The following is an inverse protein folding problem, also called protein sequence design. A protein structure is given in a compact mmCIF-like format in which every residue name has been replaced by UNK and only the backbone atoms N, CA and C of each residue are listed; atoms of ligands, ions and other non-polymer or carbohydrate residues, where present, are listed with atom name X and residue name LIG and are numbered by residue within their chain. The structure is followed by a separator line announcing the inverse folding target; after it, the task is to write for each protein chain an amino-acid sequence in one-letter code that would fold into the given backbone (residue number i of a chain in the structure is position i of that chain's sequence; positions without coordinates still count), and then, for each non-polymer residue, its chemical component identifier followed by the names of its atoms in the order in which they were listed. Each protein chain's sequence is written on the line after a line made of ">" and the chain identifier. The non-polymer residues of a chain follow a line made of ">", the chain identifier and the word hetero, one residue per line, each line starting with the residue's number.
data_IF_656692215907
#
_entry.id   IF_656692215907
#
_cell.length_a   1.000
_cell.length_b   1.000
_cell.length_c   1.000
_cell.angle_alpha   90.00
_cell.angle_beta   90.00
_cell.angle_gamma   90.00
#
_symmetry.space_group_name_H-M   'P 1'
#
loop_
_entity.id
_entity.type
_entity.pdbx_description
1 polymer ?
#
# COMPACT_ATOMS: atom_id res chain seq x y z
N UNK A 1 10.91 -23.18 -32.00
CA UNK A 1 11.96 -22.17 -30.95
C UNK A 1 10.61 -22.20 -29.94
N UNK A 2 9.73 -21.55 -30.29
CA UNK A 2 8.73 -20.93 -29.59
C UNK A 2 7.84 -22.10 -28.67
N UNK A 3 7.76 -23.50 -29.11
CA UNK A 3 7.21 -24.65 -28.27
C UNK A 3 8.21 -25.08 -27.15
N UNK A 4 9.58 -24.78 -27.01
CA UNK A 4 10.40 -25.16 -26.17
C UNK A 4 10.53 -24.13 -24.72
N UNK A 5 10.45 -23.53 -25.08
CA UNK A 5 10.46 -22.27 -24.14
C UNK A 5 9.32 -22.52 -23.35
N UNK A 6 8.16 -22.84 -23.95
CA UNK A 6 6.87 -22.90 -23.03
C UNK A 6 6.56 -24.15 -22.19
N UNK A 7 6.90 -25.59 -22.82
CA UNK A 7 7.52 -26.67 -22.32
C UNK A 7 8.62 -26.95 -20.90
N UNK A 8 9.78 -25.80 -21.35
CA UNK A 8 10.76 -25.62 -20.23
C UNK A 8 9.74 -24.91 -18.61
N UNK A 9 9.25 -23.91 -19.04
CA UNK A 9 8.59 -22.99 -18.09
C UNK A 9 7.43 -24.06 -17.44
N UNK A 10 7.12 -25.01 -18.06
CA UNK A 10 6.07 -25.68 -17.62
C UNK A 10 5.97 -27.16 -16.37
N UNK A 11 8.03 -27.59 -16.92
CA UNK A 11 8.39 -28.60 -16.11
C UNK A 11 9.12 -27.86 -15.20
N UNK A 12 9.69 -26.85 -14.89
CA UNK A 12 9.89 -26.01 -13.91
C UNK A 12 8.97 -26.38 -12.92
N UNK A 13 8.18 -26.07 -13.18
CA UNK A 13 6.36 -25.47 -12.39
C UNK A 13 6.51 -27.23 -11.37
N UNK A 14 6.69 -28.18 -11.97
CA UNK A 14 6.14 -29.79 -11.55
C UNK A 14 7.52 -30.15 -10.83
N UNK A 15 8.54 -29.32 -10.39
CA UNK A 15 9.38 -29.67 -9.29
C UNK A 15 9.63 -28.97 -8.20
N UNK A 16 9.44 -27.90 -8.13
CA UNK A 16 9.50 -26.98 -7.13
C UNK A 16 8.62 -27.90 -5.72
N UNK A 17 9.53 -28.12 -4.65
CA UNK A 17 9.14 -28.77 -3.65
C UNK A 17 8.36 -27.71 -2.58
N UNK A 18 7.30 -28.27 -2.12
CA UNK A 18 6.42 -26.95 -1.35
C UNK A 18 7.10 -27.04 0.07
N UNK A 19 7.33 -25.39 0.33
CA UNK A 19 7.72 -25.02 1.83
C UNK A 19 6.96 -23.25 1.12
N UNK A 20 5.95 -23.27 1.79
CA UNK A 20 5.16 -22.46 1.54
C UNK A 20 5.93 -21.11 2.20
N UNK A 21 5.51 -19.57 1.78
CA UNK A 21 5.69 -18.87 2.14
C UNK A 21 5.84 -17.82 3.34
N UNK A 22 7.05 -18.12 4.66
CA UNK A 22 6.89 -17.43 5.89
C UNK A 22 6.63 -16.02 5.82
N UNK A 23 6.91 -15.19 4.67
CA UNK A 23 6.66 -13.69 4.95
C UNK A 23 5.01 -13.57 4.84
N UNK A 24 5.00 -12.88 6.32
CA UNK A 24 3.88 -12.20 6.69
C UNK A 24 3.54 -11.13 7.47
N UNK A 25 4.48 -10.66 7.18
CA UNK A 25 4.51 -8.59 7.40
C UNK A 25 5.67 -8.17 6.93
N UNK A 26 5.79 -7.09 7.15
CA UNK A 26 6.57 -6.19 5.99
C UNK A 26 6.01 -5.08 5.18
N UNK A 27 7.39 -4.41 4.99
CA UNK A 27 6.84 -3.15 4.17
C UNK A 27 8.19 -2.59 2.66
N UNK A 28 7.81 -2.45 1.76
CA UNK A 28 8.70 -2.05 0.71
C UNK A 28 8.33 -1.01 0.44
N UNK A 29 9.47 -0.93 -0.64
CA UNK A 29 9.80 0.78 -1.58
C UNK A 29 10.09 -0.07 -3.39
N UNK A 30 9.30 0.45 -4.41
CA UNK A 30 9.97 -0.36 -5.76
C UNK A 30 9.41 0.57 -6.62
N UNK A 31 10.70 1.16 -7.19
CA UNK A 31 10.57 1.50 -8.93
C UNK A 31 10.12 1.42 -9.48
N UNK A 32 8.82 1.37 -9.91
CA UNK A 32 7.92 1.23 -11.29
C UNK A 32 8.33 1.73 -12.73
N UNK A 33 8.26 0.67 -13.49
CA UNK A 33 8.45 1.68 -15.17
C UNK A 33 7.21 0.85 -15.84
N UNK A 34 6.55 1.62 -16.25
CA UNK A 34 5.49 0.90 -17.08
C UNK A 34 4.90 1.87 -18.10
N UNK A 35 4.72 1.52 -19.51
CA UNK A 35 4.67 1.62 -21.01
C UNK A 35 3.12 2.51 -20.83
N UNK A 36 2.94 3.60 -21.46
CA UNK A 36 1.96 4.51 -21.79
C UNK A 36 1.66 3.84 -23.03
N UNK A 37 0.24 3.23 -23.26
CA UNK A 37 -0.10 2.47 -23.85
C UNK A 37 -1.17 3.69 -25.36
N UNK A 38 -1.25 5.35 -24.72
CA UNK A 38 -1.79 6.12 -25.39
C UNK A 38 -0.97 6.84 -26.36
N UNK A 39 -1.60 7.06 -27.97
CA UNK A 39 -0.78 8.04 -28.58
C UNK A 39 -1.56 9.41 -28.04
N UNK A 40 -0.52 10.05 -28.13
CA UNK A 40 -0.37 11.38 -28.00
C UNK A 40 0.67 12.07 -28.02
N UNK A 41 0.34 13.06 -29.05
CA UNK A 41 1.58 14.08 -29.69
C UNK A 41 1.98 14.71 -28.84
N UNK A 42 1.29 15.08 -27.12
CA UNK A 42 2.25 16.33 -26.48
C UNK A 42 2.53 15.44 -25.49
N UNK A 43 2.70 14.09 -25.39
CA UNK A 43 3.66 13.58 -24.48
C UNK A 43 4.58 12.82 -25.21
N UNK A 44 6.60 13.42 -24.34
CA UNK A 44 7.48 12.56 -25.79
C UNK A 44 8.15 11.38 -25.18
N UNK A 45 7.26 10.79 -23.75
CA UNK A 45 7.88 9.54 -23.13
C UNK A 45 7.12 8.57 -23.35
N UNK A 46 7.23 7.52 -24.23
CA UNK A 46 6.76 6.13 -23.73
C UNK A 46 6.61 5.59 -22.39
N UNK A 47 7.06 5.95 -21.26
CA UNK A 47 7.03 5.05 -20.26
C UNK A 47 7.10 6.38 -19.51
N UNK A 48 5.97 5.35 -18.30
CA UNK A 48 5.99 6.30 -16.62
C UNK A 48 7.31 5.74 -15.49
N UNK A 49 7.60 6.57 -14.93
CA UNK A 49 8.26 5.81 -14.18
C UNK A 49 7.74 6.72 -12.60
N UNK A 50 7.40 6.07 -11.54
CA UNK A 50 6.73 6.11 -10.31
C UNK A 50 7.66 5.15 -9.25
N UNK A 51 7.37 5.86 -8.22
CA UNK A 51 7.58 4.90 -6.35
C UNK A 51 6.19 4.40 -6.34
N UNK A 52 6.38 2.83 -5.96
CA UNK A 52 5.17 2.36 -5.32
C UNK A 52 5.72 1.85 -3.94
N UNK A 53 4.77 1.68 -2.97
CA UNK A 53 4.66 1.79 -1.78
C UNK A 53 3.71 0.19 -1.36
N UNK A 54 4.94 -0.77 -1.11
CA UNK A 54 4.47 -2.26 -0.96
C UNK A 54 3.88 -2.92 0.34
N UNK A 55 3.06 -3.12 1.01
CA UNK A 55 2.47 -3.87 2.67
C UNK A 55 2.37 -5.43 2.11
N UNK A 56 2.81 -5.97 3.24
CA UNK A 56 2.85 -7.20 3.24
C UNK A 56 2.15 -7.51 4.88
N UNK A 57 1.51 -7.83 5.05
CA UNK A 57 0.56 -9.11 6.54
C UNK A 57 0.03 -10.15 5.99
N UNK A 58 -0.25 -10.99 6.84
CA UNK A 58 -1.19 -12.27 6.47
C UNK A 58 -1.75 -12.73 7.50
N UNK A 59 -2.78 -13.09 8.13
CA UNK A 59 -3.17 -13.53 9.19
C UNK A 59 -4.00 -15.02 8.96
N UNK A 60 -4.70 -15.19 9.96
CA UNK A 60 -6.10 -16.17 9.52
C UNK A 60 -7.33 -15.32 8.84
N UNK A 61 -7.47 -14.06 8.76
CA UNK A 61 -8.67 -13.21 8.57
C UNK A 61 -8.33 -12.70 7.55
N UNK A 62 -7.11 -11.90 7.62
CA UNK A 62 -6.71 -10.80 7.04
C UNK A 62 -5.46 -11.50 5.78
N UNK A 63 -5.73 -10.43 4.20
CA UNK A 63 -4.01 -10.35 4.19
C UNK A 63 -4.12 -9.23 3.54
N UNK A 64 -2.44 -9.08 3.49
CA UNK A 64 -2.21 -7.38 2.43
C UNK A 64 -0.95 -7.79 1.83
N UNK A 65 -1.05 -7.94 0.13
CA UNK A 65 -0.44 -8.51 -0.14
C UNK A 65 0.15 -7.47 -1.65
N UNK A 66 1.44 -6.39 -1.36
CA UNK A 66 1.80 -5.25 -2.24
C UNK A 66 0.08 -4.47 -1.98
N UNK A 67 -0.67 -4.23 -3.00
CA UNK A 67 -1.37 -3.08 -3.13
C UNK A 67 -2.86 -4.20 -3.26
N UNK A 68 -2.79 -5.36 -3.01
CA UNK A 68 -3.82 -5.79 -2.67
C UNK A 68 -4.23 -6.18 -1.43
N UNK A 69 -5.40 -5.77 -0.73
CA UNK A 69 -5.66 -6.38 0.61
C UNK A 69 -7.34 -6.89 0.48
N UNK A 70 -7.62 -7.78 1.43
CA UNK A 70 -8.84 -8.65 1.75
C UNK A 70 -8.72 -9.08 2.77
N UNK A 71 -10.02 -9.77 2.94
CA UNK A 71 -10.66 -10.57 3.86
C UNK A 71 -11.28 -12.08 3.88
N UNK A 72 -10.34 -13.16 4.37
CA UNK A 72 -10.77 -14.29 4.05
C UNK A 72 -12.34 -14.95 4.76
N UNK A 73 -13.12 -15.22 3.65
CA UNK A 73 -14.44 -15.04 4.36
C UNK A 73 -15.13 -16.36 4.94
N UNK A 74 -14.23 -17.64 3.67
CA UNK A 74 -14.45 -18.70 4.24
C UNK A 74 -13.93 -19.89 3.25
N UNK A 75 -13.18 -20.90 4.13
CA UNK A 75 -12.81 -22.10 3.43
C UNK A 75 -13.60 -23.30 3.55
N UNK A 76 -13.02 -23.75 1.84
CA UNK A 76 -13.66 -25.20 2.02
C UNK A 76 -13.10 -26.54 1.66
N UNK A 77 -12.67 -27.11 2.07
CA UNK A 77 -11.33 -27.98 1.33
C UNK A 77 -10.91 -27.19 0.83
N UNK A 78 -10.43 -27.41 -1.24
CA UNK A 78 -9.44 -26.83 -1.80
C UNK A 78 -9.83 -25.49 -2.30
N UNK A 79 -11.37 -24.88 -1.51
CA UNK A 79 -11.48 -23.40 -1.81
C UNK A 79 -11.48 -22.62 -0.75
N UNK A 80 -10.82 -21.31 -0.95
CA UNK A 80 -10.61 -20.02 -0.29
C UNK A 80 -11.64 -18.67 -0.76
N UNK A 81 -12.67 -18.29 -0.04
CA UNK A 81 -13.32 -17.19 -0.55
C UNK A 81 -12.80 -16.19 0.22
N UNK A 82 -12.67 -14.93 -0.70
CA UNK A 82 -12.23 -13.78 0.15
C UNK A 82 -12.95 -12.67 0.10
N UNK A 83 -13.26 -11.62 0.44
CA UNK A 83 -13.49 -10.27 -0.01
C UNK A 83 -11.98 -9.44 -0.31
N UNK A 84 -12.03 -8.73 -1.31
CA UNK A 84 -10.81 -7.44 -1.31
C UNK A 84 -10.63 -6.50 -2.35
N UNK A 85 -10.05 -5.55 -2.15
CA UNK A 85 -9.71 -4.61 -2.81
C UNK A 85 -8.20 -4.28 -3.22
N UNK A 86 -8.16 -3.36 -3.94
CA UNK A 86 -6.66 -3.42 -5.33
C UNK A 86 -6.48 -2.08 -5.93
N UNK A 87 -5.64 -1.67 -5.62
CA UNK A 87 -5.26 -0.59 -6.39
C UNK A 87 -4.88 -0.92 -7.91
N UNK A 88 -5.34 0.15 -8.74
CA UNK A 88 -5.20 -0.11 -10.17
C UNK A 88 -4.67 0.86 -10.88
N UNK A 89 -2.98 0.74 -11.47
CA UNK A 89 -2.51 1.65 -12.49
C UNK A 89 -3.31 1.99 -13.61
N UNK A 90 -3.45 3.27 -14.26
CA UNK A 90 -4.23 3.49 -15.49
C UNK A 90 -3.00 3.53 -16.60
N UNK A 91 -2.10 3.96 -15.89
CA UNK A 91 -0.73 4.49 -16.89
C UNK A 91 -1.00 5.67 -17.58
N UNK A 92 -1.43 6.67 -16.59
CA UNK A 92 -1.91 8.18 -17.03
C UNK A 92 -0.57 8.74 -17.12
N UNK A 93 -0.68 9.43 -17.96
CA UNK A 93 0.76 10.42 -18.19
C UNK A 93 0.83 11.37 -17.79
N UNK A 94 1.79 12.11 -16.20
CA UNK A 94 1.58 13.02 -15.58
C UNK A 94 0.95 14.70 -15.79
N UNK A 95 0.78 14.77 -17.40
CA UNK A 95 0.64 15.97 -17.88
C UNK A 95 -1.08 15.75 -18.10
N UNK A 96 -1.77 15.07 -18.01
CA UNK A 96 -3.16 14.28 -17.91
C UNK A 96 -3.49 14.04 -16.38
N UNK A 97 -2.98 13.99 -15.71
CA UNK A 97 -3.37 13.80 -13.89
C UNK A 97 -4.71 14.40 -13.42
N UNK A 98 -4.43 15.66 -13.81
CA UNK A 98 -5.16 16.78 -13.43
C UNK A 98 -6.94 16.38 -14.35
N UNK A 99 -7.07 15.36 -15.14
CA UNK A 99 -8.26 15.02 -15.91
C UNK A 99 -8.58 14.20 -16.00
N UNK A 100 -7.58 13.33 -15.39
CA UNK A 100 -7.75 11.45 -15.24
C UNK A 100 -6.72 11.02 -14.47
N UNK A 101 -7.52 10.65 -13.02
CA UNK A 101 -6.76 9.96 -12.48
C UNK A 101 -5.71 8.99 -12.84
N UNK A 102 -4.43 8.82 -12.13
CA UNK A 102 -3.25 7.66 -12.85
C UNK A 102 -4.09 6.19 -12.18
N UNK A 103 -4.34 6.19 -10.56
CA UNK A 103 -4.97 5.04 -10.45
C UNK A 103 -6.35 5.10 -9.89
N UNK A 104 -7.19 3.66 -9.59
CA UNK A 104 -7.93 3.18 -9.11
C UNK A 104 -8.27 2.68 -8.52
N UNK A 105 -9.46 2.34 -7.23
CA UNK A 105 -9.40 1.40 -6.14
C UNK A 105 -10.50 0.62 -6.75
N UNK A 106 -10.18 -0.78 -7.29
CA UNK A 106 -10.97 -2.04 -7.62
C UNK A 106 -11.64 -2.53 -6.05
N UNK A 107 -12.58 -3.30 -6.05
CA UNK A 107 -13.05 -3.84 -4.80
C UNK A 107 -14.17 -4.66 -5.57
N UNK A 108 -14.13 -6.14 -4.90
CA UNK A 108 -14.63 -7.61 -5.14
C UNK A 108 -14.97 -8.98 -4.55
N UNK A 109 -15.14 -9.65 -5.14
CA UNK A 109 -14.77 -10.96 -4.02
C UNK A 109 -14.19 -11.94 -5.08
N UNK A 110 -13.44 -12.81 -3.86
CA UNK A 110 -12.54 -13.99 -4.80
C UNK A 110 -12.35 -15.28 -4.23
N UNK A 111 -12.57 -15.85 -5.19
CA UNK A 111 -12.77 -17.86 -5.30
C UNK A 111 -11.37 -18.24 -5.62
N UNK A 112 -10.84 -18.61 -4.70
CA UNK A 112 -9.32 -19.45 -4.80
C UNK A 112 -9.92 -20.87 -4.84
N UNK A 113 -8.79 -21.53 -5.77
CA UNK A 113 -9.13 -22.73 -5.85
C UNK A 113 -7.26 -23.41 -5.88
N UNK A 114 -7.03 -24.28 -4.89
CA UNK A 114 -6.06 -24.73 -4.75
C UNK A 114 -5.93 -26.25 -5.56
N UNK A 115 -5.08 -25.88 -6.81
CA UNK A 115 -4.75 -27.69 -7.57
C UNK A 115 -3.84 -27.70 -6.88
N UNK A 116 -2.68 -27.42 -5.99
CA UNK A 116 -1.60 -27.94 -4.91
C UNK A 116 -1.44 -27.28 -4.36
N UNK A 117 -0.04 -27.73 -3.24
CA UNK A 117 -0.32 -26.22 -1.85
C UNK A 117 0.46 -24.92 -2.51
N UNK A 118 1.65 -25.00 -3.36
CA UNK A 118 2.03 -23.69 -4.05
C UNK A 118 1.36 -23.83 -5.38
N UNK A 119 0.02 -23.68 -5.88
CA UNK A 119 -0.36 -23.57 -7.45
C UNK A 119 -1.93 -23.55 -6.99
N UNK A 120 -2.75 -22.47 -7.57
CA UNK A 120 -3.42 -21.88 -7.57
C UNK A 120 -4.36 -21.75 -8.49
N UNK A 121 -5.47 -21.60 -8.81
CA UNK A 121 -6.24 -20.61 -9.50
C UNK A 121 -7.51 -19.39 -8.85
N UNK A 122 -7.05 -18.20 -9.41
CA UNK A 122 -8.39 -17.32 -8.58
C UNK A 122 -9.60 -17.08 -9.79
N UNK A 123 -10.46 -17.16 -9.17
CA UNK A 123 -11.40 -16.23 -9.95
C UNK A 123 -11.82 -15.04 -9.49
N UNK A 124 -11.93 -13.59 -10.13
CA UNK A 124 -12.16 -12.36 -9.12
C UNK A 124 -13.53 -11.59 -10.08
N UNK A 125 -14.02 -11.17 -9.39
CA UNK A 125 -15.30 -9.95 -10.19
C UNK A 125 -15.04 -8.76 -9.09
N UNK A 126 -14.59 -7.70 -9.71
CA UNK A 126 -14.29 -6.59 -9.39
C UNK A 126 -15.23 -5.35 -10.04
N UNK A 127 -15.40 -4.75 -9.55
CA UNK A 127 -16.11 -3.27 -9.63
C UNK A 127 -15.12 -2.01 -8.90
N UNK A 128 -14.69 -0.79 -9.32
CA UNK A 128 -14.20 0.00 -9.30
C UNK A 128 -15.48 1.28 -8.33
N UNK A 129 -15.07 2.61 -7.65
CA UNK A 129 -16.13 3.46 -7.41
C UNK A 129 -16.90 4.02 -8.66
N UNK A 130 -16.39 4.07 -9.48
CA UNK A 130 -17.22 4.69 -11.11
C UNK A 130 -17.88 3.37 -11.93
N UNK A 131 -18.03 2.43 -11.33
CA UNK A 131 -18.75 1.15 -11.72
C UNK A 131 -18.30 0.56 -13.22
N UNK A 132 -17.24 0.83 -13.22
CA UNK A 132 -16.53 -0.20 -14.18
C UNK A 132 -16.04 -1.52 -13.37
N UNK A 133 -16.49 -2.30 -14.39
CA UNK A 133 -16.34 -4.11 -14.06
C UNK A 133 -15.75 -5.00 -14.55
N UNK A 134 -14.79 -5.56 -13.93
CA UNK A 134 -14.14 -6.75 -14.87
C UNK A 134 -13.96 -7.79 -14.10
N UNK A 135 -13.69 -9.09 -14.30
CA UNK A 135 -13.55 -10.48 -13.82
C UNK A 135 -12.15 -11.12 -14.17
N UNK A 136 -11.28 -11.11 -13.43
CA UNK A 136 -10.26 -12.08 -14.47
C UNK A 136 -10.41 -13.90 -13.75
N UNK A 137 -9.29 -14.38 -14.68
CA UNK A 137 -9.07 -15.77 -13.97
C UNK A 137 -7.88 -15.61 -14.36
N UNK A 138 -6.91 -16.37 -13.09
CA UNK A 138 -5.55 -16.22 -12.79
C UNK A 138 -5.02 -17.55 -12.60
N UNK A 139 -4.68 -17.81 -12.77
CA UNK A 139 -3.20 -19.07 -12.33
C UNK A 139 -1.81 -18.40 -11.70
N UNK A 140 -1.53 -18.53 -10.91
CA UNK A 140 -0.63 -18.72 -10.12
C UNK A 140 0.25 -19.84 -9.43
N UNK A 141 1.51 -19.73 -8.97
CA UNK A 141 2.58 -20.90 -8.55
C UNK A 141 3.74 -19.71 -7.55
N UNK A 142 3.11 -20.73 -6.11
CA UNK A 142 4.78 -19.80 -5.45
C UNK A 142 5.61 -21.41 -5.72
N UNK A 143 6.61 -20.32 -6.00
CA UNK A 143 8.22 -21.20 -5.86
C UNK A 143 9.08 -20.78 -4.95
N UNK A 144 9.74 -21.61 -4.69
CA UNK A 144 10.92 -20.79 -3.43
C UNK A 144 11.83 -21.96 -3.61
N UNK A 145 13.01 -21.49 -4.10
CA UNK A 145 14.36 -22.24 -4.55
C UNK A 145 15.31 -20.91 -3.57
N UNK A 146 15.91 -21.59 -2.23
CA UNK A 146 17.14 -20.92 -1.67
C UNK A 146 16.22 -20.13 -1.06
N UNK A 147 17.05 -18.26 -1.75
CA UNK A 147 16.33 -17.20 -0.62
C UNK A 147 15.59 -16.80 -2.21
N UNK A 148 15.29 -17.17 -2.92
CA UNK A 148 14.18 -16.54 -3.68
C UNK A 148 13.02 -17.26 -3.49
N UNK A 149 12.05 -16.30 -3.89
CA UNK A 149 10.54 -16.64 -3.74
C UNK A 149 10.22 -16.05 -4.77
N UNK A 150 9.35 -16.73 -6.21
CA UNK A 150 8.50 -16.58 -6.97
C UNK A 150 7.63 -16.85 -7.87
N UNK A 151 6.94 -15.74 -7.98
CA UNK A 151 5.35 -16.43 -8.09
C UNK A 151 5.10 -15.90 -9.61
N UNK A 152 5.00 -16.92 -10.76
CA UNK A 152 5.01 -16.68 -11.76
C UNK A 152 3.36 -16.75 -11.90
N UNK A 153 2.59 -16.12 -13.15
CA UNK A 153 1.20 -16.15 -13.51
C UNK A 153 0.59 -15.68 -14.61
N UNK A 154 -0.39 -16.07 -14.92
CA UNK A 154 -1.22 -15.79 -16.12
C UNK A 154 -2.59 -15.44 -15.91
N UNK A 155 -2.95 -14.69 -16.67
CA UNK A 155 -4.36 -14.41 -16.46
C UNK A 155 -5.32 -13.35 -17.70
N UNK A 156 -6.66 -14.12 -17.49
CA UNK A 156 -7.27 -14.07 -18.63
C UNK A 156 -8.45 -12.49 -18.02
N UNK A 157 -8.17 -11.70 -18.63
CA UNK A 157 -9.45 -10.76 -17.86
C UNK A 157 -10.63 -10.26 -18.70
N UNK A 158 -11.71 -10.07 -18.49
CA UNK A 158 -12.88 -10.12 -19.14
C UNK A 158 -13.44 -8.28 -18.60
N UNK A 159 -13.62 -7.59 -19.69
CA UNK A 159 -13.72 -6.14 -19.38
C UNK A 159 -15.17 -5.75 -20.37
N UNK A 160 -16.09 -5.01 -19.30
CA UNK A 160 -17.13 -4.00 -19.39
C UNK A 160 -16.98 -3.25 -20.28
N UNK A 161 -17.62 -2.66 -21.15
CA UNK A 161 -17.38 -1.31 -22.14
C UNK A 161 -17.26 -0.30 -21.04
N UNK A 162 -17.75 0.38 -20.04
CA UNK A 162 -17.49 1.30 -19.02
C UNK A 162 -15.98 1.14 -18.43
N UNK A 163 -14.85 -0.27 -18.31
CA UNK A 163 -13.93 -0.37 -17.83
C UNK A 163 -12.90 0.22 -19.00
N UNK A 164 -13.06 -0.21 -19.97
CA UNK A 164 -12.54 0.47 -21.67
C UNK A 164 -13.16 1.96 -21.90
N UNK A 165 -13.88 2.46 -21.72
CA UNK A 165 -14.30 3.68 -22.04
C UNK A 165 -13.58 4.38 -20.86
N UNK A 166 -13.37 4.30 -19.47
CA UNK A 166 -13.05 5.38 -18.29
C UNK A 166 -10.92 4.83 -18.86
N UNK A 167 -10.94 3.51 -18.49
CA UNK A 167 -9.45 3.16 -18.70
C UNK A 167 -8.59 3.65 -19.74
N UNK A 168 -8.53 3.20 -21.22
CA UNK A 168 -8.59 3.06 -22.55
C UNK A 168 -8.68 4.32 -23.39
N UNK A 169 -10.50 4.40 -23.14
CA UNK A 169 -11.24 5.66 -23.90
C UNK A 169 -10.46 6.65 -23.01
N UNK A 170 -10.26 6.95 -21.98
CA UNK A 170 -9.74 8.14 -21.06
C UNK A 170 -11.37 9.27 -20.66
N UNK A 171 -12.52 8.04 -21.21
CA UNK A 171 -13.75 9.03 -20.99
C UNK A 171 -14.12 9.92 -22.38
N UNK A 172 -13.04 10.21 -23.24
CA UNK A 172 -13.53 10.95 -24.42
C UNK A 172 -13.93 9.78 -25.69
N UNK A 173 -13.38 8.33 -25.77
CA UNK A 173 -14.09 7.75 -26.91
C UNK A 173 -14.63 6.35 -26.23
N UNK A 174 -15.72 6.20 -26.42
CA UNK A 174 -16.20 4.82 -26.26
C UNK A 174 -15.96 3.50 -26.48
N UNK A 175 -15.34 3.29 -26.09
CA UNK A 175 -14.61 1.24 -26.07
C UNK A 175 -15.28 0.58 -25.54
N UNK A 176 -16.22 -0.33 -26.51
CA UNK A 176 -16.56 -1.66 -26.16
C UNK A 176 -15.79 -2.54 -25.33
N UNK A 177 -16.76 -3.52 -24.44
CA UNK A 177 -16.01 -4.64 -23.43
C UNK A 177 -14.93 -5.54 -24.42
N UNK A 178 -14.34 -6.48 -23.83
CA UNK A 178 -13.42 -7.25 -24.81
C UNK A 178 -12.60 -8.25 -23.50
N UNK A 179 -11.43 -8.60 -24.12
CA UNK A 179 -10.65 -9.76 -22.94
C UNK A 179 -9.33 -9.44 -23.34
N UNK A 180 -8.36 -9.08 -21.91
CA UNK A 180 -7.12 -9.34 -22.34
C UNK A 180 -6.44 -10.53 -21.72
N UNK A 181 -5.43 -10.71 -22.37
CA UNK A 181 -4.17 -11.65 -21.61
C UNK A 181 -3.33 -10.70 -20.95
N UNK A 182 -2.94 -11.18 -19.95
CA UNK A 182 -1.58 -10.95 -19.28
C UNK A 182 -0.80 -12.09 -18.51
N UNK A 183 0.52 -11.53 -18.69
CA UNK A 183 1.57 -12.85 -17.81
C UNK A 183 2.11 -12.13 -17.13
N UNK A 184 2.74 -12.41 -15.55
CA UNK A 184 3.97 -11.80 -15.42
C UNK A 184 4.30 -12.96 -14.38
N UNK A 185 5.31 -11.92 -13.30
CA UNK A 185 6.45 -12.97 -12.58
C UNK A 185 6.81 -12.20 -11.49
N UNK A 186 6.37 -12.20 -10.06
CA UNK A 186 6.84 -11.36 -8.88
C UNK A 186 7.71 -11.94 -8.24
N UNK A 187 9.12 -11.43 -7.53
CA UNK A 187 10.29 -12.17 -7.07
C UNK A 187 10.51 -11.14 -5.88
N UNK A 188 10.76 -12.05 -4.56
CA UNK A 188 12.06 -11.77 -3.50
C UNK A 188 12.90 -12.45 -3.78
N UNK A 189 14.01 -11.81 -3.29
CA UNK A 189 14.93 -12.30 -2.62
C UNK A 189 15.09 -11.83 -1.13
N UNK A 190 15.64 -12.76 -0.38
CA UNK A 190 16.36 -12.82 0.64
C UNK A 190 17.92 -12.44 0.91
N UNK A 191 18.14 -11.05 1.29
CA UNK A 191 20.23 -10.79 1.42
C UNK A 191 20.43 -10.95 2.52
N UNK A 192 19.48 -10.49 3.86
CA UNK A 192 20.07 -10.93 4.86
C UNK A 192 18.76 -10.27 6.20
N UNK A 193 18.60 -10.98 7.35
CA UNK A 193 17.59 -10.60 8.61
C UNK A 193 16.20 -10.23 7.48
N UNK A 194 15.64 -9.15 7.96
CA UNK A 194 14.62 -8.46 7.33
C UNK A 194 14.69 -8.02 6.08
N UNK A 195 16.02 -7.93 5.37
CA UNK A 195 15.94 -7.28 4.29
C UNK A 195 15.93 -8.11 2.41
N UNK A 196 14.89 -7.62 1.94
CA UNK A 196 14.49 -8.25 0.57
C UNK A 196 14.96 -7.23 -0.73
N UNK A 197 15.44 -7.88 -1.43
CA UNK A 197 15.40 -7.32 -2.84
C UNK A 197 13.32 -7.88 -3.15
N UNK A 198 12.70 -6.78 -3.70
CA UNK A 198 11.77 -6.87 -4.39
C UNK A 198 11.54 -6.70 -6.13
N UNK A 199 10.91 -7.87 -6.63
CA UNK A 199 10.66 -6.89 -8.14
C UNK A 199 9.23 -7.99 -8.82
N UNK A 200 8.60 -6.94 -9.85
CA UNK A 200 7.88 -7.87 -10.37
C UNK A 200 8.24 -7.22 -12.16
N UNK A 201 7.71 -8.53 -13.20
CA UNK A 201 7.51 -7.85 -14.32
C UNK A 201 6.23 -8.90 -14.98
N UNK A 202 5.42 -7.78 -15.27
CA UNK A 202 4.07 -8.19 -15.91
C UNK A 202 4.23 -7.27 -17.90
N UNK A 203 3.30 -8.29 -18.50
CA UNK A 203 3.11 -7.91 -19.75
C UNK A 203 1.26 -8.10 -20.13
N UNK A 204 0.68 -7.23 -20.35
CA UNK A 204 -0.77 -7.53 -20.99
C UNK A 204 -1.30 -6.88 -22.38
N UNK A 205 -1.28 -8.12 -22.94
CA UNK A 205 -1.96 -8.04 -24.12
C UNK A 205 -3.49 -7.52 -24.24
N UNK A 206 -3.31 -6.34 -25.09
CA UNK A 206 -4.78 -5.47 -25.00
C UNK A 206 -5.50 -6.29 -25.82
N UNK A 207 -7.47 -6.12 -25.40
CA UNK A 207 -8.16 -6.55 -26.31
C UNK A 207 -8.47 -6.00 -27.47
N UNK A 208 -9.24 -6.61 -28.44
CA UNK A 208 -9.40 -6.12 -30.04
C UNK A 208 -10.11 -4.69 -29.83
N UNK A 209 -10.89 -4.56 -28.68
CA UNK A 209 -11.47 -3.38 -28.86
C UNK A 209 -11.10 -2.04 -28.54
N UNK A 210 -10.28 -2.34 -27.39
CA UNK A 210 -9.23 -1.64 -27.43
C UNK A 210 -8.28 -1.30 -28.41
N UNK A 211 -7.51 -2.27 -28.83
CA UNK A 211 -6.39 -2.12 -30.14
C UNK A 211 -6.83 -1.33 -30.98
N UNK A 212 -8.29 -0.99 -31.43
CA UNK A 212 -9.23 -0.56 -32.08
C UNK A 212 -9.23 0.93 -31.69
N UNK A 213 -9.15 1.35 -31.07
CA UNK A 213 -9.31 2.86 -30.22
C UNK A 213 -8.45 3.82 -31.30
N UNK A 214 -8.50 5.25 -31.61
CA UNK A 214 -7.94 5.48 -32.18
C UNK A 214 -6.96 6.60 -31.32
N UNK A 215 -7.20 6.47 -30.16
CA UNK A 215 -6.29 7.17 -29.08
C UNK A 215 -5.32 6.13 -28.15
N UNK A 216 -5.39 4.57 -28.83
CA UNK A 216 -4.17 3.79 -28.50
C UNK A 216 -3.54 3.14 -29.53
N UNK A 217 -2.22 3.21 -29.22
CA UNK A 217 -1.35 3.09 -30.33
C UNK A 217 -0.64 1.52 -30.12
N UNK A 218 -0.63 1.12 -29.07
CA UNK A 218 -0.12 -0.65 -28.94
C UNK A 218 -0.84 -1.25 -28.53
N UNK A 219 -0.37 -2.58 -28.98
CA UNK A 219 -1.03 -3.88 -28.88
C UNK A 219 -0.86 -4.40 -26.92
N UNK A 220 -0.15 -3.92 -26.32
CA UNK A 220 0.07 -4.56 -25.25
C UNK A 220 0.18 -3.11 -24.48
N UNK A 221 0.45 -3.82 -22.70
CA UNK A 221 1.35 -2.68 -21.52
C UNK A 221 1.94 -3.54 -21.45
N UNK A 222 3.43 -3.24 -20.67
CA UNK A 222 4.03 -4.03 -19.62
C UNK A 222 4.70 -2.80 -18.17
N UNK A 223 4.93 -3.84 -17.11
CA UNK A 223 5.18 -2.88 -15.93
C UNK A 223 6.11 -3.92 -15.42
N UNK A 224 7.31 -3.13 -15.21
CA UNK A 224 8.23 -3.67 -14.54
C UNK A 224 8.52 -2.43 -13.45
N UNK A 225 9.02 -3.49 -12.33
CA UNK A 225 9.17 -3.18 -10.66
C UNK A 225 10.46 -3.51 -10.36
N UNK A 226 11.27 -2.97 -9.26
CA UNK A 226 12.18 -2.94 -8.52
C UNK A 226 12.59 -2.57 -7.01
N UNK A 227 12.89 -2.68 -6.27
CA UNK A 227 13.34 -1.68 -4.95
C UNK A 227 13.53 -2.91 -4.11
N UNK A 228 13.41 -2.72 -2.67
CA UNK A 228 13.50 -3.13 -1.50
C UNK A 228 12.62 -3.31 -0.30
N UNK A 229 12.41 -4.36 0.21
CA UNK A 229 11.15 -4.98 1.08
C UNK A 229 12.38 -5.11 2.52
N UNK A 230 11.50 -4.37 3.32
CA UNK A 230 11.45 -4.59 4.60
C UNK A 230 10.79 -5.61 5.51
N UNK A 231 10.94 -7.12 5.45
CA UNK A 231 9.92 -8.09 5.71
C UNK A 231 10.29 -8.72 6.86
N UNK A 232 9.05 -9.75 7.70
CA UNK A 232 9.98 -10.62 8.62
C UNK A 232 10.98 -11.40 8.33
N UNK A 233 11.81 -11.22 9.56
CA UNK A 233 12.85 -12.36 9.23
C UNK A 233 12.67 -13.84 8.91
N UNK A 234 13.19 -14.86 7.83
CA UNK A 234 12.57 -15.62 7.25
C UNK A 234 13.44 -17.33 8.16
N UNK A 235 13.92 -16.66 9.01
CA UNK A 235 15.27 -17.24 10.25
C UNK A 235 14.46 -17.19 11.48
N UNK A 236 13.70 -16.53 11.82
CA UNK A 236 12.83 -16.68 12.80
C UNK A 236 11.71 -16.89 13.51
N UNK A 237 11.00 -16.67 14.04
CA UNK A 237 9.71 -17.16 14.38
C UNK A 237 8.66 -15.83 13.67
N UNK A 238 7.95 -15.94 12.74
CA UNK A 238 6.81 -14.98 12.26
C UNK A 238 6.60 -13.83 13.50
N UNK A 239 5.80 -13.78 14.71
CA UNK A 239 5.45 -13.13 15.94
C UNK A 239 6.37 -13.50 16.70
N UNK A 240 7.57 -13.01 16.94
CA UNK A 240 8.23 -13.17 18.02
C UNK A 240 7.59 -11.85 19.00
N UNK A 241 6.53 -12.15 19.76
CA UNK A 241 5.66 -11.49 20.34
C UNK A 241 5.74 -11.51 22.25
N UNK A 242 6.53 -12.40 22.54
CA UNK A 242 6.92 -13.05 23.99
C UNK A 242 6.78 -11.52 24.42
N UNK A 243 5.78 -10.99 25.71
CA UNK A 243 5.94 -10.01 26.36
C UNK A 243 5.19 -9.16 25.74
N UNK A 244 5.39 -8.57 24.47
CA UNK A 244 4.39 -7.67 24.17
C UNK A 244 3.27 -8.08 24.04
N UNK A 245 2.49 -6.59 24.16
CA UNK A 245 0.94 -6.17 24.57
C UNK A 245 0.53 -5.37 23.06
N UNK A 246 -0.94 -5.77 22.18
CA UNK A 246 -1.45 -4.89 22.16
C UNK A 246 -1.32 -3.66 22.29
N UNK A 247 -1.98 -2.74 21.50
CA UNK A 247 -1.94 -1.34 22.77
C UNK A 247 -3.60 -0.44 21.61
N UNK A 248 -4.47 0.76 22.42
CA UNK A 248 -4.92 1.67 21.95
C UNK A 248 -4.42 2.64 22.32
N UNK A 249 -4.05 3.32 21.18
CA UNK A 249 -4.06 5.13 21.02
C UNK A 249 -4.90 5.51 21.10
N UNK A 250 -5.42 6.95 21.81
CA UNK A 250 -6.07 8.11 21.47
C UNK A 250 -5.14 9.32 21.47
N UNK A 251 -4.75 10.19 20.40
CA UNK A 251 -4.52 11.49 20.26
C UNK A 251 -5.75 12.38 19.90
N UNK A 252 -5.21 13.57 20.06
CA UNK A 252 -6.01 14.86 19.95
C UNK A 252 -4.37 15.52 19.25
N UNK A 253 -4.75 16.16 18.25
CA UNK A 253 -3.74 17.20 16.86
C UNK A 253 -4.59 18.42 16.82
N UNK A 254 -3.45 19.73 16.60
CA UNK A 254 -3.28 20.55 16.13
C UNK A 254 -2.69 20.78 14.58
N UNK A 255 -3.59 21.36 13.51
CA UNK A 255 -2.87 21.29 12.41
C UNK A 255 -1.50 22.86 12.85
N UNK A 256 -0.32 22.42 11.85
CA UNK A 256 0.31 23.60 11.77
C UNK A 256 0.97 23.36 10.40
N UNK A 257 1.55 24.44 10.02
CA UNK A 257 1.45 24.79 8.45
C UNK A 257 3.63 24.23 7.85
N UNK A 258 3.97 24.51 9.39
CA UNK A 258 5.44 24.33 9.49
C UNK A 258 5.72 23.09 9.44
N UNK A 259 6.93 22.63 8.21
CA UNK A 259 7.17 21.57 7.95
C UNK A 259 7.69 20.71 8.41
N UNK A 260 8.10 19.40 8.29
CA UNK A 260 8.28 17.92 9.06
C UNK A 260 9.74 18.29 10.14
N UNK A 261 10.71 19.25 8.64
CA UNK A 261 11.85 19.25 9.55
C UNK A 261 12.02 20.43 10.65
N UNK A 262 10.75 21.28 10.16
CA UNK A 262 11.24 23.05 11.82
C UNK A 262 10.27 22.40 12.75
N UNK A 263 9.51 21.47 12.69
CA UNK A 263 8.53 20.95 14.19
C UNK A 263 9.47 19.96 14.48
N UNK A 264 10.20 19.28 14.03
CA UNK A 264 11.51 18.32 14.56
C UNK A 264 12.79 19.17 15.43
N UNK A 265 12.46 20.39 14.95
CA UNK A 265 14.18 21.12 15.31
C UNK A 265 12.80 21.85 16.15
N UNK A 266 11.71 21.94 16.76
CA UNK A 266 10.80 22.94 17.64
C UNK A 266 10.33 23.79 17.26
N UNK A 267 10.47 24.53 15.59
CA UNK A 267 10.37 25.63 15.47
C UNK A 267 8.94 25.81 14.57
N UNK A 268 7.50 25.75 15.38
CA UNK A 268 5.93 25.34 15.27
C UNK A 268 5.36 26.36 15.10
N UNK A 269 4.75 26.86 13.94
CA UNK A 269 3.71 27.81 13.51
C UNK A 269 2.52 27.32 13.59
N UNK A 270 1.31 28.02 14.23
CA UNK A 270 -0.01 28.14 14.49
C UNK A 270 -0.94 27.59 12.88
N UNK A 271 -1.57 27.12 13.12
CA UNK A 271 -2.56 27.09 12.29
C UNK A 271 -3.38 28.25 12.27
N UNK A 272 -3.71 29.32 11.16
CA UNK A 272 -4.70 30.09 11.50
C UNK A 272 -5.89 29.83 11.91
N UNK A 273 -6.81 28.93 11.72
CA UNK A 273 -8.19 28.23 11.65
C UNK A 273 -8.33 27.68 12.66
N UNK A 274 -7.40 27.44 13.55
CA UNK A 274 -7.04 26.56 14.45
C UNK A 274 -7.97 24.78 14.14
N UNK A 275 -7.40 24.62 12.69
CA UNK A 275 -7.58 22.78 12.53
C UNK A 275 -6.96 21.80 13.56
N UNK A 276 -8.37 20.66 13.58
CA UNK A 276 -7.58 20.02 14.94
C UNK A 276 -8.43 19.03 14.19
N UNK A 277 -7.17 17.64 14.98
CA UNK A 277 -8.36 16.24 15.01
C UNK A 277 -8.21 14.95 16.19
N UNK A 278 -8.70 14.36 15.83
CA UNK A 278 -9.13 13.19 17.05
C UNK A 278 -8.76 11.67 16.27
N UNK A 279 -7.83 11.07 17.08
CA UNK A 279 -7.41 9.88 16.39
C UNK A 279 -7.20 8.85 17.15
N UNK A 280 -8.05 7.37 16.84
CA UNK A 280 -7.76 5.81 17.66
C UNK A 280 -6.89 5.24 16.54
N UNK A 281 -5.80 4.47 17.23
CA UNK A 281 -4.97 3.33 16.30
C UNK A 281 -4.98 1.94 17.41
N UNK A 282 -5.22 1.48 16.77
CA UNK A 282 -4.98 -0.06 17.46
C UNK A 282 -3.40 -0.78 16.97
N UNK A 283 -2.27 -1.02 17.75
CA UNK A 283 -1.53 -1.53 17.76
C UNK A 283 -1.49 -3.14 17.54
N UNK A 284 -1.16 -4.25 16.73
CA UNK A 284 -1.19 -5.53 16.67
C UNK A 284 0.44 -5.67 17.29
N UNK A 285 0.62 -6.84 17.74
CA UNK A 285 2.30 -6.66 17.44
C UNK A 285 2.71 -7.46 17.39
N UNK A 286 3.94 -7.86 16.24
CA UNK A 286 4.67 -8.30 15.41
C UNK A 286 5.83 -8.70 15.69
N UNK A 287 6.59 -8.05 15.89
CA UNK A 287 7.72 -8.82 16.41
C UNK A 287 8.57 -7.60 17.38
N UNK A 288 9.29 -8.16 18.41
CA UNK A 288 10.09 -7.23 19.54
C UNK A 288 11.36 -6.98 19.12
N UNK A 289 11.65 -7.44 18.05
CA UNK A 289 13.55 -7.43 17.16
C UNK A 289 13.43 -7.18 15.99
N UNK A 290 13.77 -6.02 15.52
CA UNK A 290 13.84 -5.77 13.71
C UNK A 290 15.51 -5.50 13.35
N UNK A 291 16.07 -6.41 12.27
CA UNK A 291 17.76 -6.12 11.94
C UNK A 291 18.25 -6.93 13.40
N UNK A 292 17.81 -7.49 13.95
CA UNK A 292 18.41 -7.62 15.64
C UNK A 292 18.73 -6.62 16.50
N UNK A 293 18.05 -5.88 16.32
CA UNK A 293 18.37 -4.86 17.59
C UNK A 293 16.65 -4.68 17.92
N UNK A 294 16.70 -4.58 19.32
CA UNK A 294 15.57 -4.12 20.33
C UNK A 294 14.22 -3.09 19.45
N UNK A 295 13.87 -3.32 18.43
CA UNK A 295 13.31 -2.61 17.77
C UNK A 295 12.07 -2.91 18.19
N UNK A 296 10.86 -2.91 18.29
CA UNK A 296 9.52 -3.42 18.83
C UNK A 296 8.33 -3.29 17.37
N UNK A 297 7.78 -3.91 16.61
CA UNK A 297 7.44 -3.79 15.39
C UNK A 297 6.02 -4.01 15.71
N UNK A 298 5.13 -3.30 15.55
CA UNK A 298 3.38 -3.23 15.59
C UNK A 298 3.08 -3.13 14.38
N UNK A 299 1.31 -3.64 13.74
CA UNK A 299 0.57 -3.39 12.51
C UNK A 299 -0.09 -1.89 13.31
N UNK A 300 -0.43 -1.39 12.83
CA UNK A 300 -1.39 -0.19 13.28
C UNK A 300 -2.35 0.44 12.35
N UNK A 301 -3.25 -0.42 12.35
CA UNK A 301 -4.66 0.52 11.50
C UNK A 301 -4.84 1.43 13.03
N UNK A 302 -5.62 3.11 12.04
CA UNK A 302 -6.26 3.70 12.72
C UNK A 302 -7.36 4.78 11.92
N UNK A 303 -8.00 5.23 12.42
CA UNK A 303 -8.97 6.26 12.03
C UNK A 303 -8.57 7.56 12.68
N UNK A 304 -8.74 8.87 11.98
CA UNK A 304 -8.29 10.04 12.63
C UNK A 304 -9.70 10.95 11.92
N UNK A 305 -10.61 11.47 13.00
CA UNK A 305 -11.45 12.65 12.94
C UNK A 305 -11.11 14.15 12.45
N UNK A 306 -11.27 14.77 11.76
CA UNK A 306 -10.44 15.94 11.15
C UNK A 306 -11.92 16.99 11.97
N UNK A 307 -11.77 17.55 12.75
CA UNK A 307 -13.30 19.07 12.79
C UNK A 307 -13.36 19.42 11.72
N UNK A 308 -14.57 19.97 11.64
CA UNK A 308 -15.00 21.35 11.04
C UNK A 308 -14.63 22.52 11.23
N UNK A 309 -14.15 23.59 10.58
CA UNK A 309 -13.49 24.64 11.01
C UNK A 309 -14.45 25.70 9.98
N UNK A 310 -13.97 27.40 9.94
CA UNK A 310 -14.08 28.00 9.15
C UNK A 310 -13.98 27.58 7.68
N UNK A 311 -12.87 27.33 7.48
CA UNK A 311 -12.64 26.66 5.93
C UNK A 311 -12.67 25.40 5.63
N UNK A 312 -12.96 24.22 6.39
CA UNK A 312 -12.89 22.82 5.72
C UNK A 312 -14.00 22.29 6.61
N UNK A 313 -14.76 21.24 5.82
CA UNK A 313 -15.54 20.37 6.84
C UNK A 313 -15.23 19.35 7.74
N UNK A 314 -15.69 18.77 8.58
CA UNK A 314 -15.67 17.05 8.98
C UNK A 314 -15.14 15.93 8.06
N UNK A 315 -13.94 15.70 8.12
CA UNK A 315 -13.58 14.44 7.17
C UNK A 315 -13.19 13.04 7.97
N UNK A 316 -13.04 11.85 7.59
CA UNK A 316 -12.67 10.76 7.99
C UNK A 316 -11.28 10.78 7.75
N UNK A 317 -10.19 10.17 8.04
CA UNK A 317 -9.10 9.57 7.62
C UNK A 317 -9.08 8.12 8.03
N UNK A 318 -8.60 7.62 6.80
CA UNK A 318 -8.16 5.76 7.28
C UNK A 318 -6.38 5.70 7.31
N UNK A 319 -5.75 5.23 8.31
CA UNK A 319 -4.96 5.05 8.28
C UNK A 319 -4.42 3.14 8.49
N UNK A 320 -3.69 2.93 7.50
CA UNK A 320 -2.88 1.66 7.97
C UNK A 320 -1.40 1.89 7.64
N UNK A 321 -0.71 1.44 8.51
CA UNK A 321 0.82 1.34 8.31
C UNK A 321 1.47 0.66 9.56
N UNK A 322 2.61 0.73 9.93
CA UNK A 322 3.38 -0.19 10.46
C UNK A 322 4.22 0.50 11.43
N UNK A 323 4.51 0.45 12.65
CA UNK A 323 4.80 1.25 13.46
C UNK A 323 6.21 0.80 15.00
N UNK A 324 7.54 1.30 14.73
CA UNK A 324 8.66 0.49 15.07
C UNK A 324 8.63 1.31 16.45
N UNK A 325 9.11 0.99 17.59
CA UNK A 325 9.31 1.61 18.62
C UNK A 325 10.72 0.92 19.38
N UNK A 326 11.17 1.74 19.92
CA UNK A 326 12.90 1.92 20.33
C UNK A 326 12.91 2.28 21.80
N UNK A 327 13.02 1.55 22.73
CA UNK A 327 13.20 2.03 23.96
C UNK A 327 14.45 2.51 24.39
N UNK A 328 14.87 3.66 25.08
CA UNK A 328 15.57 4.17 25.41
C UNK A 328 16.32 3.74 26.67
N UNK A 329 17.45 3.12 26.98
CA UNK A 329 18.05 2.61 27.85
C UNK A 329 18.35 3.73 29.17
N UNK A 330 17.21 4.28 29.16
CA UNK A 330 17.89 4.96 30.44
C UNK A 330 17.22 4.50 31.69
N UNK A 331 17.87 5.03 33.36
CA UNK A 331 17.97 4.67 34.32
C UNK A 331 16.25 4.87 34.98
N UNK A 332 15.47 4.01 35.35
CA UNK A 332 14.18 4.27 36.43
C UNK A 332 13.25 5.09 35.66
N UNK A 333 13.60 5.15 33.73
CA UNK A 333 12.30 5.97 33.35
C UNK A 333 12.17 5.02 31.92
N UNK A 334 10.86 4.56 31.52
CA UNK A 334 11.33 3.86 30.31
C UNK A 334 10.95 5.01 29.15
N UNK A 335 11.53 5.43 28.31
CA UNK A 335 11.25 6.68 27.13
C UNK A 335 11.31 5.95 25.81
N UNK A 336 10.70 6.00 24.90
CA UNK A 336 10.71 5.36 23.65
C UNK A 336 10.74 6.50 22.59
N UNK A 337 11.50 5.87 21.62
CA UNK A 337 11.37 6.96 20.40
C UNK A 337 10.67 5.43 19.04
N UNK A 338 9.29 6.52 18.61
CA UNK A 338 8.32 5.73 17.98
C UNK A 338 8.57 6.35 15.91
N UNK A 339 8.50 5.31 15.42
CA UNK A 339 8.26 5.82 13.79
C UNK A 339 7.26 4.92 13.52
N UNK A 340 6.36 5.69 12.59
CA UNK A 340 5.25 4.95 12.04
C UNK A 340 5.17 5.15 10.66
N UNK A 341 5.03 3.84 9.32
CA UNK A 341 5.16 4.57 8.00
C UNK A 341 3.91 3.28 7.80
N UNK A 342 2.81 3.98 6.43
CA UNK A 342 1.99 3.50 6.13
C UNK A 342 1.41 4.01 5.17
N UNK A 343 0.20 4.62 4.90
CA UNK A 343 -0.80 4.82 4.04
C UNK A 343 -2.19 5.63 5.11
N UNK A 344 -2.40 6.61 4.02
CA UNK A 344 -3.88 7.26 4.41
C UNK A 344 -4.49 7.87 3.55
N UNK A 345 -6.26 7.16 3.67
CA UNK A 345 -7.09 7.31 2.46
C UNK A 345 -8.44 8.48 3.54
N UNK A 346 -8.46 9.69 2.66
CA UNK A 346 -9.43 10.38 3.47
C UNK A 346 -10.63 10.59 1.80
N UNK A 347 -11.82 10.91 2.56
CA UNK A 347 -12.76 10.93 1.35
C UNK A 347 -12.96 12.97 0.97
N UNK A 348 -12.65 13.33 1.67
CA UNK A 348 -12.49 14.99 1.69
C UNK A 348 -11.02 15.36 2.11
N UNK A 349 -10.32 15.79 1.11
CA UNK A 349 -9.30 16.14 1.36
C UNK A 349 -9.00 17.16 2.79
N UNK A 350 -8.34 17.59 3.86
CA UNK A 350 -8.00 18.75 4.34
C UNK A 350 -8.10 20.01 4.17
N UNK A 351 -8.15 20.70 4.40
CA UNK A 351 -7.72 22.53 4.36
C UNK A 351 -6.46 23.12 3.86
N UNK A 352 -5.52 22.26 4.65
CA UNK A 352 -4.02 22.86 5.21
C UNK A 352 -3.68 22.05 4.13
N UNK A 353 -3.91 20.55 3.51
CA UNK A 353 -3.24 19.94 2.28
C UNK A 353 -3.31 20.33 1.16
N UNK A 354 -5.29 20.37 1.40
CA UNK A 354 -6.14 21.23 -0.74
C UNK A 354 -5.14 22.80 -0.42
N UNK A 355 -5.26 23.69 0.24
CA UNK A 355 -5.19 25.12 -0.04
C UNK A 355 -3.62 25.04 -0.47
N UNK A 356 -2.49 24.32 -0.13
CA UNK A 356 -1.52 23.80 -1.06
C UNK A 356 -0.78 23.42 -2.03
N UNK A 357 -2.28 22.48 -2.50
CA UNK A 357 -1.81 21.81 -3.40
C UNK A 357 -2.32 22.87 -4.94
N UNK A 358 -3.77 23.18 -4.76
CA UNK A 358 -4.80 24.00 -5.31
C UNK A 358 -3.54 25.60 -5.76
N UNK A 359 -2.73 25.83 -4.77
CA UNK A 359 -2.42 26.93 -4.97
C UNK A 359 -0.90 26.73 -5.68
N UNK A 360 -0.08 25.41 -6.03
CA UNK A 360 0.50 24.85 -7.01
C UNK A 360 0.05 24.76 -8.40
N UNK A 361 -1.62 24.31 -8.04
CA UNK A 361 -2.31 24.38 -9.82
C UNK A 361 -2.66 22.74 -9.95
N UNK A 362 -2.22 22.35 -8.51
CA UNK A 362 -2.91 20.67 -8.95
C UNK A 362 -3.86 20.28 -8.75
N UNK A 363 -4.30 18.94 -8.00
CA UNK A 363 -5.67 18.55 -7.65
C UNK A 363 -5.27 17.71 -6.50
N UNK A 364 -5.85 17.99 -5.37
CA UNK A 364 -5.58 16.94 -4.33
C UNK A 364 -5.89 15.22 -4.35
N UNK A 365 -5.06 14.18 -4.08
CA UNK A 365 -5.51 13.21 -3.64
C UNK A 365 -5.92 12.30 -2.09
N UNK A 366 -7.04 11.93 -2.38
CA UNK A 366 -7.33 11.41 -1.57
C UNK A 366 -6.79 10.16 -0.44
N UNK A 367 -5.27 9.67 -1.39
CA UNK A 367 -4.65 8.46 -1.26
C UNK A 367 -3.44 9.25 -0.72
N UNK A 368 -2.80 9.01 0.23
CA UNK A 368 -1.86 9.57 0.65
C UNK A 368 -0.37 8.85 0.98
N UNK A 369 0.90 8.74 1.86
CA UNK A 369 1.76 8.23 2.48
C UNK A 369 1.24 8.79 3.78
N UNK A 370 1.48 8.31 4.84
CA UNK A 370 1.63 8.33 5.93
C UNK A 370 3.08 8.04 7.22
N UNK A 371 3.09 9.27 7.59
CA UNK A 371 4.56 8.86 8.43
C UNK A 371 4.08 9.79 10.22
N UNK A 372 4.31 8.60 10.99
CA UNK A 372 4.40 9.50 12.64
C UNK A 372 5.31 9.15 13.29
N UNK A 373 6.26 10.03 13.38
CA UNK A 373 7.32 10.32 14.76
C UNK A 373 6.60 10.87 15.60
N UNK A 374 6.99 9.79 16.70
CA UNK A 374 6.87 10.45 18.50
C UNK A 374 8.15 9.87 19.38
N UNK A 375 7.54 10.18 20.44
CA UNK A 375 8.26 10.55 21.74
C UNK A 375 7.31 9.99 22.42
N UNK A 376 7.45 8.86 23.25
CA UNK A 376 6.92 8.47 24.24
C UNK A 376 7.29 8.24 26.42
N UNK A 377 6.88 8.15 26.85
CA UNK A 377 6.95 8.06 28.58
C UNK A 377 5.99 7.77 29.07
N UNK A 378 6.56 6.11 29.56
CA UNK A 378 6.13 5.12 30.55
C UNK A 378 5.67 5.84 31.43
N UNK A 379 4.09 5.94 32.24
CA UNK A 379 3.67 6.21 33.19
C UNK A 379 4.12 5.45 34.54
N UNK A 380 4.44 4.56 34.52
CA UNK A 380 4.78 3.24 35.63
C UNK A 380 6.06 3.89 36.71
N UNK A 381 6.25 5.14 36.44
CA UNK A 381 7.35 5.47 37.16
C UNK A 381 6.98 6.21 38.28
N UNK A 382 5.65 6.79 38.10
CA UNK A 382 5.25 7.08 39.53
C UNK A 382 4.13 6.00 39.87
N UNK A 383 3.62 5.23 39.33
CA UNK A 383 3.06 4.15 40.50
C UNK A 383 2.61 2.61 39.16
N UNK A 384 3.41 1.95 40.21
CA UNK A 384 2.85 0.05 39.71
C UNK A 384 1.31 -0.05 38.14
N UNK A 385 0.70 0.80 38.98
CA UNK A 385 -0.43 0.56 38.36
C UNK A 385 -0.62 1.12 37.14
N UNK A 386 0.40 1.53 36.62
CA UNK A 386 -0.11 2.80 35.51
C UNK A 386 1.18 2.34 34.60
N UNK A 387 1.93 1.46 34.55
CA UNK A 387 2.82 0.66 34.09
C UNK A 387 2.17 0.30 32.55
N UNK A 388 1.31 0.19 32.24
CA UNK A 388 0.37 -0.31 30.83
C UNK A 388 0.02 1.06 30.27
N UNK A 389 0.79 2.39 30.50
CA UNK A 389 0.07 3.80 30.09
C UNK A 389 0.85 4.22 29.73
N UNK A 390 1.25 4.65 28.79
CA UNK A 390 2.15 5.63 28.18
C UNK A 390 1.76 6.98 27.50
N UNK A 391 2.04 7.97 27.69
CA UNK A 391 1.81 9.39 27.26
C UNK A 391 2.80 9.69 26.09
N UNK A 392 2.20 10.30 25.34
CA UNK A 392 3.60 10.65 24.06
C UNK A 392 2.89 11.87 23.10
N UNK A 393 3.71 12.63 22.59
CA UNK A 393 4.15 13.45 21.36
C UNK A 393 4.05 13.19 20.00
N UNK A 394 3.25 13.40 19.12
CA UNK A 394 3.99 12.84 17.67
C UNK A 394 3.61 13.80 16.76
N UNK A 395 3.85 13.81 15.67
CA UNK A 395 3.77 14.13 14.11
C UNK A 395 3.26 13.19 13.55
N UNK A 396 1.74 14.24 13.11
CA UNK A 396 0.83 13.09 12.17
C UNK A 396 1.31 13.91 10.93
N UNK A 397 1.86 13.19 9.78
CA UNK A 397 2.19 13.82 8.45
C UNK A 397 1.62 12.86 7.78
N UNK A 398 1.25 13.26 6.47
CA UNK A 398 0.57 12.92 5.17
C UNK A 398 1.39 13.58 3.87
N UNK A 399 1.84 12.75 3.13
CA UNK A 399 2.55 13.36 1.88
C UNK A 399 2.34 12.78 0.96
N UNK A 400 2.99 12.70 -0.48
CA UNK A 400 3.13 12.51 -1.53
C UNK A 400 4.78 11.76 -1.19
N UNK A 401 5.09 11.46 -0.23
CA UNK A 401 6.28 10.60 -0.28
C UNK A 401 7.70 11.48 -0.85
N UNK A 402 7.73 10.92 -1.91
CA UNK A 402 8.83 11.21 -2.90
C UNK A 402 8.03 12.12 -3.75
N UNK A 403 8.89 13.45 -4.62
CA UNK A 403 7.99 14.12 -4.85
C UNK A 403 7.45 13.91 -6.59
N UNK A 404 7.88 12.88 -6.79
CA UNK A 404 8.08 12.29 -8.16
C UNK A 404 6.88 10.67 -8.32
N UNK A 405 6.01 10.56 -7.43
CA UNK A 405 5.18 9.55 -6.97
C UNK A 405 3.77 10.03 -7.72
N UNK A 406 3.54 8.79 -8.94
CA UNK A 406 2.67 9.33 -9.57
C UNK A 406 1.64 8.24 -9.14
N UNK A 407 1.75 7.26 -8.34
CA UNK A 407 0.71 6.72 -7.25
C UNK A 407 -0.48 7.88 -6.74
N UNK A 408 0.18 8.97 -6.51
CA UNK A 408 -0.88 9.59 -5.53
C UNK A 408 -0.83 11.43 -6.34
N UNK A 409 -0.65 11.25 -7.64
CA UNK A 409 -1.20 11.91 -8.34
C UNK A 409 0.47 13.22 -8.46
N UNK A 410 0.26 14.31 -9.00
CA UNK A 410 1.34 15.45 -8.95
C UNK A 410 1.82 16.30 -7.64
N UNK A 411 1.19 15.06 -6.01
CA UNK A 411 1.13 15.81 -5.18
C UNK A 411 2.40 16.26 -4.79
N UNK A 412 2.67 17.81 -3.86
CA UNK A 412 3.99 17.73 -3.91
C UNK A 412 3.91 19.26 -2.27
N UNK A 413 2.93 18.58 -1.63
CA UNK A 413 2.42 18.98 -0.83
C UNK A 413 2.47 18.11 0.77
N UNK A 414 1.98 18.30 1.62
CA UNK A 414 1.52 17.13 2.77
C UNK A 414 0.83 18.04 3.69
N UNK A 415 0.42 17.77 4.93
CA UNK A 415 0.02 18.27 6.14
C UNK A 415 0.26 17.59 7.17
N UNK A 416 0.53 18.72 8.16
CA UNK A 416 1.35 18.12 9.63
C UNK A 416 -0.12 18.29 10.54
N UNK A 417 -0.09 17.60 11.48
CA UNK A 417 -0.56 17.58 12.90
C UNK A 417 0.46 17.58 14.39
N UNK A 418 0.75 18.42 14.73
CA UNK A 418 1.44 18.12 16.12
C UNK A 418 0.20 17.20 17.74
N UNK A 419 0.47 16.20 17.65
CA UNK A 419 -0.41 15.48 18.44
C UNK A 419 -0.19 15.25 19.79
N UNK A 420 -0.82 15.13 20.84
CA UNK A 420 -0.57 14.46 22.17
C UNK A 420 -1.08 13.15 22.29
N UNK A 421 -0.55 12.23 23.01
CA UNK A 421 -1.89 10.99 23.39
C UNK A 421 -1.70 10.15 24.71
N UNK A 422 -2.48 9.29 24.50
CA UNK A 422 -2.65 8.06 25.45
C UNK A 422 -2.55 7.32 25.12
N UNK A 423 -1.44 6.31 25.02
CA UNK A 423 -1.19 4.61 24.79
C UNK A 423 -1.50 4.15 25.98
N UNK A 424 -2.64 3.14 26.10
CA UNK A 424 -2.71 1.87 26.66
C UNK A 424 -2.38 -0.07 26.26
N UNK A 425 -1.60 -0.23 26.86
CA UNK A 425 -0.91 -1.48 26.87
C UNK A 425 -2.10 -2.87 27.26
N UNK A 426 -2.61 -3.49 26.83
CA UNK A 426 -3.51 -4.21 27.45
C UNK A 426 -3.15 -6.04 27.19
#
# INVERSE_FOLDING_TARGET
>A
MKYFITFTIFSVLLLARNEYDDLTWGTGIVARSASIPYYDPIVTDDTLHDFVPLFYYEDDYFYLHGLTYGVKLYDLDNWQFSALGRVRFLNIPQEYQNEVQGDTMDYGLRARYFLYDNQYIDLEVMENLDKSTHANLTYSANLKYGDFYIEPHATLRVKDATFNTQHYGRDKEEINGDVDLAAGLDLKYHLWSNFYLIGSADINWLGNNVQKSSIIDEDYEYTLMGGFGLLNDKNKKYFDIDGMKPYIRLSQGWATPSDLEDILVGDIESDDYNNQSTSVFYGHPLSKTFFNLPLEVYLTPGVAYHYSSEVQKSTLEYIFGFKFYYTLPLPNIDMRLGLGEGVSYMDEVIYIEESEIEGKGLKPSSLTFYLDVSVDLNLGFLHDDLEPLWIGAAVHHRSSGLEEVSLFGRLKSGSNYNTVYLQWHF
#
